data_IF_024108707861
#
_entry.id   IF_024108707861
#
_cell.length_a   1.000
_cell.length_b   1.000
_cell.length_c   1.000
_cell.angle_alpha   90.00
_cell.angle_beta   90.00
_cell.angle_gamma   90.00
#
_symmetry.space_group_name_H-M   'P 1'
#
loop_
_entity.id
_entity.type
_entity.pdbx_description
1 polymer ?
#
# COMPACT_ATOMS: atom_id res chain seq x y z
N UNK A 1 -37.25 -59.18 -27.42
CA UNK A 1 -36.29 -58.92 -26.93
C UNK A 1 -35.63 -57.60 -27.21
N UNK A 2 -36.31 -56.38 -27.08
CA UNK A 2 -36.00 -55.07 -27.51
C UNK A 2 -34.69 -54.49 -26.44
N UNK A 3 -33.56 -54.07 -26.74
CA UNK A 3 -32.47 -53.58 -25.74
C UNK A 3 -32.88 -52.20 -25.80
N UNK A 4 -33.49 -51.45 -24.68
CA UNK A 4 -33.48 -49.60 -24.73
C UNK A 4 -32.12 -49.68 -24.45
N UNK A 5 -30.90 -48.79 -25.09
CA UNK A 5 -30.56 -48.47 -24.47
C UNK A 5 -30.43 -46.33 -24.26
N UNK A 6 -30.07 -46.66 -22.93
CA UNK A 6 -30.23 -45.06 -22.41
C UNK A 6 -28.73 -44.42 -22.58
N UNK A 7 -28.81 -43.69 -23.61
CA UNK A 7 -27.22 -43.03 -23.43
C UNK A 7 -27.58 -41.65 -22.65
N UNK A 8 -26.50 -42.01 -21.25
CA UNK A 8 -26.66 -40.90 -20.41
C UNK A 8 -25.29 -39.65 -20.66
N UNK A 9 -26.22 -38.90 -21.34
CA UNK A 9 -25.11 -37.09 -21.45
C UNK A 9 -24.80 -37.00 -20.13
N UNK A 10 -23.56 -37.10 -19.74
CA UNK A 10 -22.89 -36.24 -18.96
C UNK A 10 -22.69 -35.07 -19.01
N UNK A 11 -23.26 -34.12 -18.78
CA UNK A 11 -22.92 -32.45 -19.10
C UNK A 11 -22.00 -32.17 -17.90
N UNK A 12 -20.71 -31.81 -18.23
CA UNK A 12 -19.57 -31.45 -17.44
C UNK A 12 -19.82 -29.70 -17.44
N UNK A 13 -20.32 -29.33 -16.32
CA UNK A 13 -20.27 -28.28 -15.88
C UNK A 13 -18.57 -27.57 -15.75
N UNK A 14 -18.28 -27.01 -16.53
CA UNK A 14 -16.96 -26.27 -16.12
C UNK A 14 -17.35 -24.94 -15.44
N UNK A 15 -17.31 -25.02 -13.86
CA UNK A 15 -17.33 -23.68 -13.30
C UNK A 15 -15.77 -23.39 -13.77
N UNK A 16 -15.91 -22.02 -14.34
CA UNK A 16 -14.80 -21.43 -14.34
C UNK A 16 -14.68 -20.59 -13.01
N UNK A 17 -13.44 -20.97 -12.48
CA UNK A 17 -13.04 -20.26 -11.54
C UNK A 17 -12.86 -18.62 -12.10
N UNK A 18 -13.84 -17.98 -11.43
CA UNK A 18 -13.30 -16.29 -11.35
C UNK A 18 -11.94 -16.07 -10.70
N UNK A 19 -11.10 -15.48 -11.62
CA UNK A 19 -10.37 -14.89 -11.31
C UNK A 19 -10.37 -13.76 -10.15
N UNK A 20 -9.71 -13.82 -9.23
CA UNK A 20 -9.58 -12.87 -7.97
C UNK A 20 -9.69 -11.15 -8.49
N UNK A 21 -10.58 -10.47 -7.92
CA UNK A 21 -10.72 -9.21 -8.28
C UNK A 21 -9.50 -8.69 -7.89
N UNK A 22 -9.14 -7.61 -8.44
CA UNK A 22 -7.78 -6.73 -8.33
C UNK A 22 -7.55 -6.24 -6.88
N UNK A 23 -6.72 -5.93 -6.57
CA UNK A 23 -6.17 -5.11 -5.22
C UNK A 23 -6.23 -4.01 -5.21
N UNK A 24 -7.59 -3.13 -5.00
CA UNK A 24 -7.93 -1.94 -5.71
C UNK A 24 -8.50 -1.40 -4.37
N UNK A 25 -8.05 -0.24 -3.68
CA UNK A 25 -8.24 0.73 -2.46
C UNK A 25 -9.82 1.07 -2.21
N UNK A 26 -10.00 1.05 -1.58
CA UNK A 26 -11.86 1.41 -1.87
C UNK A 26 -12.22 3.05 -1.34
N UNK A 27 -12.47 4.08 -2.31
CA UNK A 27 -12.73 5.49 -2.10
C UNK A 27 -13.97 5.33 -1.86
N UNK A 28 -14.04 6.69 -0.68
CA UNK A 28 -15.05 6.85 0.66
C UNK A 28 -15.36 5.94 1.26
N UNK A 29 -14.13 5.08 2.09
CA UNK A 29 -14.52 4.29 2.91
C UNK A 29 -13.22 4.92 4.11
N UNK A 30 -12.74 6.30 4.14
CA UNK A 30 -11.86 6.84 4.88
C UNK A 30 -12.82 7.01 6.12
N UNK A 31 -12.35 6.63 6.91
CA UNK A 31 -12.88 7.20 8.37
C UNK A 31 -11.85 7.52 9.46
N UNK A 32 -11.85 8.73 10.27
CA UNK A 32 -11.20 8.87 11.29
C UNK A 32 -10.99 8.06 12.78
N UNK A 33 -10.01 8.04 12.85
CA UNK A 33 -9.66 7.20 13.89
C UNK A 33 -9.33 7.88 15.38
N UNK A 34 -8.51 9.26 14.90
CA UNK A 34 -7.92 9.98 16.13
C UNK A 34 -7.73 11.64 15.27
N UNK A 35 -7.18 12.64 16.37
CA UNK A 35 -7.66 13.86 15.94
C UNK A 35 -7.00 13.97 14.82
N UNK A 36 -5.80 13.74 14.17
CA UNK A 36 -5.08 13.88 13.09
C UNK A 36 -4.90 12.65 12.53
N UNK A 37 -5.55 11.88 12.74
CA UNK A 37 -5.43 10.10 12.11
C UNK A 37 -6.61 9.64 11.23
N UNK A 38 -6.24 9.28 10.02
CA UNK A 38 -7.45 8.33 8.94
C UNK A 38 -6.77 7.69 8.45
N UNK A 39 -7.63 6.78 8.48
CA UNK A 39 -7.46 5.29 7.63
C UNK A 39 -8.33 4.91 6.40
N UNK A 40 -7.70 4.64 5.28
CA UNK A 40 -8.85 3.73 4.11
C UNK A 40 -8.53 2.63 4.88
N UNK A 41 -9.68 1.67 5.28
CA UNK A 41 -9.30 0.14 5.45
C UNK A 41 -9.29 -0.71 4.19
N UNK A 42 -8.54 -1.46 4.30
CA UNK A 42 -8.10 -2.87 3.65
C UNK A 42 -9.17 -3.28 3.42
N UNK A 43 -10.70 -3.77 3.52
CA UNK A 43 -11.68 -3.92 3.68
C UNK A 43 -11.59 -5.27 3.33
N UNK A 44 -10.79 -6.74 3.91
CA UNK A 44 -10.42 -7.73 3.96
C UNK A 44 -9.96 -8.43 2.26
N UNK A 45 -9.54 -7.26 1.92
CA UNK A 45 -9.47 -7.60 0.18
C UNK A 45 -8.15 -7.75 0.00
N UNK A 46 -7.31 -9.17 -0.06
CA UNK A 46 -6.26 -9.62 -0.32
C UNK A 46 -5.32 -8.90 -1.32
N UNK A 47 -4.33 -8.12 -0.26
CA UNK A 47 -3.18 -7.39 -0.92
C UNK A 47 -3.59 -5.83 -1.00
N UNK A 48 -4.24 -5.61 -0.12
CA UNK A 48 -5.28 -4.19 0.31
C UNK A 48 -4.35 -3.81 1.31
N UNK A 49 -3.66 -3.07 1.60
CA UNK A 49 -3.20 -2.60 2.76
C UNK A 49 -4.27 -1.70 4.02
N UNK A 50 -4.48 -1.26 4.76
CA UNK A 50 -4.84 -0.29 5.70
C UNK A 50 -3.82 0.57 5.74
N UNK A 51 -4.58 1.69 4.74
CA UNK A 51 -3.85 2.88 4.26
C UNK A 51 -3.90 4.07 5.15
N UNK A 52 -2.89 4.65 5.73
CA UNK A 52 -2.88 6.00 7.17
C UNK A 52 -2.80 7.21 6.21
N UNK A 53 -3.70 8.39 7.01
CA UNK A 53 -3.45 9.23 6.39
C UNK A 53 -3.11 10.22 7.73
N UNK A 54 -2.29 10.97 7.96
CA UNK A 54 -2.02 11.48 9.31
C UNK A 54 -1.95 13.56 8.46
N UNK A 55 -3.01 14.01 8.98
CA UNK A 55 -2.75 15.36 9.09
C UNK A 55 -2.62 16.48 9.65
N UNK A 56 -1.19 17.44 9.27
CA UNK A 56 -0.82 18.20 10.00
C UNK A 56 -1.43 19.69 9.81
N UNK A 57 -1.36 21.00 9.87
CA UNK A 57 -1.79 22.49 9.53
C UNK A 57 -0.72 22.51 8.21
N UNK A 58 0.68 21.82 8.11
CA UNK A 58 1.45 22.49 6.72
C UNK A 58 1.45 21.47 5.81
N UNK A 59 1.80 19.86 6.34
CA UNK A 59 1.84 18.84 5.44
C UNK A 59 1.08 17.25 5.76
N UNK A 60 0.64 16.68 4.86
CA UNK A 60 0.12 15.58 4.66
C UNK A 60 0.73 14.33 5.12
N UNK A 61 0.50 13.40 5.93
CA UNK A 61 1.86 11.98 5.09
C UNK A 61 1.11 11.04 4.78
N UNK A 62 1.24 10.30 3.97
CA UNK A 62 0.37 8.81 3.65
C UNK A 62 0.97 7.88 3.93
N UNK A 63 0.34 6.55 4.26
CA UNK A 63 1.72 5.57 4.80
C UNK A 63 0.84 4.51 4.24
N UNK A 64 1.73 3.84 3.37
CA UNK A 64 1.08 2.19 2.77
C UNK A 64 0.35 2.81 1.49
N UNK A 65 0.45 3.29 0.36
CA UNK A 65 -0.51 3.97 -0.77
C UNK A 65 -1.15 3.04 -1.48
N UNK A 66 -0.69 1.66 -1.27
CA UNK A 66 -1.42 0.65 -1.81
C UNK A 66 -0.41 0.34 -3.39
N UNK A 67 -0.91 -0.61 -3.72
CA UNK A 67 -0.46 -1.35 -5.08
C UNK A 67 -0.63 -0.93 -6.22
N UNK A 68 0.41 -0.41 -6.87
CA UNK A 68 0.48 0.55 -8.56
C UNK A 68 -0.18 1.60 -8.21
N UNK A 69 -0.31 2.44 -9.65
CA UNK A 69 -0.54 3.93 -9.49
C UNK A 69 -1.85 4.40 -9.18
N UNK A 70 -2.82 3.57 -9.89
CA UNK A 70 -4.48 3.80 -9.40
C UNK A 70 -4.77 3.54 -7.97
N UNK A 71 -4.29 3.00 -7.10
CA UNK A 71 -4.65 2.72 -6.01
C UNK A 71 -3.57 4.07 -5.19
N UNK A 72 -2.44 4.52 -5.83
CA UNK A 72 -1.96 5.56 -4.96
C UNK A 72 -3.20 6.96 -5.63
N UNK A 73 -3.10 7.15 -6.66
CA UNK A 73 -4.15 8.09 -7.21
C UNK A 73 -5.40 8.65 -6.60
N UNK A 74 -5.91 7.06 -6.19
CA UNK A 74 -7.28 7.03 -5.26
C UNK A 74 -6.92 7.57 -3.80
N UNK A 75 -5.76 7.08 -3.31
CA UNK A 75 -5.57 7.67 -1.62
C UNK A 75 -5.04 9.18 -1.74
N UNK A 76 -4.62 9.29 -2.96
CA UNK A 76 -4.11 10.97 -2.91
C UNK A 76 -6.03 11.73 -3.50
N UNK A 77 -6.52 11.23 -3.61
CA UNK A 77 -7.73 11.86 -3.71
C UNK A 77 -8.53 12.16 -2.69
N UNK A 78 -8.24 11.02 -1.70
CA UNK A 78 -9.05 10.65 -0.28
C UNK A 78 -8.06 11.69 0.77
N UNK A 79 -7.01 11.65 0.43
CA UNK A 79 -6.15 12.92 1.54
C UNK A 79 -6.14 14.75 1.36
N UNK A 80 -6.67 14.30 0.09
CA UNK A 80 -7.33 15.98 -0.53
C UNK A 80 -8.88 16.86 -0.29
N UNK A 81 -9.38 15.62 0.09
CA UNK A 81 -10.30 15.91 1.02
C UNK A 81 -10.57 16.25 2.17
N UNK A 82 -9.76 15.28 3.36
CA UNK A 82 -9.32 15.80 4.40
C UNK A 82 -8.61 16.68 4.96
N UNK A 83 -7.50 17.67 4.14
CA UNK A 83 -6.88 18.47 4.20
C UNK A 83 -6.45 19.49 2.89
N UNK A 84 -6.26 20.96 2.91
CA UNK A 84 -5.93 21.63 1.79
C UNK A 84 -4.08 21.77 1.52
N UNK A 85 -3.61 20.88 2.50
CA UNK A 85 -1.83 20.68 2.19
C UNK A 85 -1.87 20.79 0.82
N UNK A 86 -0.56 21.04 0.00
CA UNK A 86 -0.04 20.70 -1.26
C UNK A 86 1.25 19.89 -0.66
N UNK A 87 1.96 19.93 0.46
CA UNK A 87 3.02 19.47 0.72
C UNK A 87 2.61 18.38 1.10
N UNK A 88 3.17 16.98 0.66
CA UNK A 88 2.77 15.79 1.19
C UNK A 88 3.92 14.64 1.39
N UNK A 89 4.05 14.20 2.31
CA UNK A 89 5.07 12.91 2.17
C UNK A 89 4.58 11.31 2.11
N UNK A 90 5.22 10.55 1.51
CA UNK A 90 5.31 8.98 1.45
C UNK A 90 5.76 8.60 2.17
N UNK A 91 5.17 7.11 2.77
CA UNK A 91 6.39 6.76 3.68
C UNK A 91 5.54 5.28 3.27
N UNK A 92 6.46 4.40 3.48
CA UNK A 92 5.94 2.85 3.24
C UNK A 92 6.21 1.82 4.59
N UNK A 93 6.05 0.73 4.92
CA UNK A 93 6.31 0.12 6.45
C UNK A 93 7.25 -0.93 5.63
N UNK A 94 7.42 -1.37 4.58
CA UNK A 94 7.94 -2.21 3.72
C UNK A 94 8.25 -1.79 2.16
N UNK A 95 8.86 -2.64 1.78
CA UNK A 95 9.12 -2.20 0.35
C UNK A 95 7.97 -3.82 -0.56
N UNK A 96 7.39 -3.76 -0.51
CA UNK A 96 6.30 -5.27 -1.12
C UNK A 96 5.49 -3.74 -1.89
N UNK A 97 5.02 -4.51 -3.40
CA UNK A 97 4.78 -3.80 -4.13
C UNK A 97 3.00 -3.09 -3.52
N UNK A 98 2.20 -4.05 -2.49
CA UNK A 98 1.43 -4.23 -2.16
C UNK A 98 1.24 -2.41 -1.28
N UNK A 99 2.40 -2.25 -0.40
CA UNK A 99 2.36 -1.20 0.30
C UNK A 99 3.30 0.24 -0.96
N UNK A 100 4.04 -0.36 -1.23
CA UNK A 100 5.15 0.88 -1.82
C UNK A 100 4.95 1.38 -3.27
N UNK A 101 4.34 0.42 -4.16
CA UNK A 101 4.18 1.09 -5.56
C UNK A 101 2.87 1.41 -5.73
N UNK A 102 2.35 2.09 -5.19
CA UNK A 102 1.13 3.19 -5.26
C UNK A 102 1.80 4.56 -5.00
N UNK A 103 3.03 4.43 -4.50
CA UNK A 103 3.74 6.02 -4.71
C UNK A 103 4.04 6.66 -6.31
N UNK A 104 3.56 5.80 -7.13
CA UNK A 104 3.91 6.47 -8.16
C UNK A 104 2.58 7.09 -8.80
N UNK A 105 1.37 6.75 -8.04
CA UNK A 105 0.05 7.76 -8.26
C UNK A 105 0.02 9.05 -7.52
N UNK A 106 1.01 9.33 -6.98
CA UNK A 106 1.53 10.83 -6.53
C UNK A 106 2.34 11.60 -7.14
N UNK A 107 2.34 13.07 -7.26
CA UNK A 107 2.43 13.86 -8.17
C UNK A 107 4.08 13.91 -7.85
N UNK A 108 4.81 14.30 -8.81
CA UNK A 108 6.55 14.50 -8.55
C UNK A 108 7.04 15.33 -7.30
N UNK A 109 6.30 16.60 -6.78
CA UNK A 109 6.56 17.11 -5.88
C UNK A 109 6.56 16.25 -4.51
N UNK A 110 5.69 15.46 -4.00
CA UNK A 110 5.66 14.45 -2.99
C UNK A 110 6.57 13.64 -2.30
N UNK A 111 7.20 14.24 -1.47
CA UNK A 111 8.43 13.35 -0.68
C UNK A 111 8.50 12.23 -0.27
N UNK A 112 8.97 11.19 -0.98
CA UNK A 112 9.13 9.85 -0.45
C UNK A 112 9.98 10.05 0.55
N UNK A 113 10.03 8.99 2.13
CA UNK A 113 11.39 9.01 2.87
C UNK A 113 11.44 7.45 3.26
N UNK A 114 12.37 7.26 3.57
CA UNK A 114 12.43 5.78 3.81
C UNK A 114 13.49 5.29 4.67
N UNK A 115 13.85 4.42 5.04
CA UNK A 115 14.77 3.75 6.03
C UNK A 115 15.74 2.88 5.15
N UNK A 116 17.45 3.31 4.88
CA UNK A 116 18.32 2.91 4.35
C UNK A 116 17.94 1.23 3.78
N UNK A 117 17.98 0.83 5.23
CA UNK A 117 17.86 -1.06 4.64
C UNK A 117 16.68 -1.31 3.71
N UNK A 118 15.55 -0.52 4.06
CA UNK A 118 14.43 -0.52 2.72
C UNK A 118 14.84 -0.29 1.40
N UNK A 119 15.37 1.10 1.48
CA UNK A 119 16.20 1.58 -0.21
C UNK A 119 16.70 0.79 -0.30
N UNK A 120 17.48 -0.01 0.09
CA UNK A 120 18.47 -1.17 -0.07
C UNK A 120 17.86 -2.70 -0.48
N UNK A 121 16.45 -2.73 -0.02
CA UNK A 121 16.11 -3.71 -0.60
C UNK A 121 15.06 -3.58 -1.65
N UNK A 122 14.84 -2.45 -2.07
CA UNK A 122 14.07 -1.89 -3.17
C UNK A 122 15.47 -2.13 -4.54
N UNK A 123 16.65 -1.27 -4.24
CA UNK A 123 17.51 -1.52 -4.92
C UNK A 123 18.18 -2.89 -5.68
N UNK A 124 18.05 -4.03 -4.54
CA UNK A 124 18.69 -5.46 -4.73
C UNK A 124 17.49 -5.92 -5.84
N UNK A 125 16.17 -6.36 -4.98
CA UNK A 125 14.87 -6.61 -5.56
C UNK A 125 13.91 -6.70 -5.57
N UNK A 126 13.66 -4.83 -5.54
CA UNK A 126 12.37 -4.29 -5.64
C UNK A 126 11.71 -4.95 -6.96
N UNK A 127 12.01 -4.48 -8.08
CA UNK A 127 11.45 -4.90 -9.53
C UNK A 127 11.32 -6.43 -9.66
N UNK A 128 12.10 -7.31 -8.43
CA UNK A 128 11.82 -8.72 -8.43
C UNK A 128 10.35 -8.58 -7.72
N UNK A 129 10.62 -7.99 -7.11
CA UNK A 129 8.60 -8.34 -6.26
C UNK A 129 8.07 -8.25 -7.19
N UNK A 130 8.02 -6.88 -7.77
CA UNK A 130 6.99 -6.75 -8.76
C UNK A 130 6.81 -7.47 -9.68
N UNK A 131 7.15 -8.15 -10.56
CA UNK A 131 7.51 -9.66 -11.11
C UNK A 131 6.81 -10.22 -10.48
N UNK A 132 7.45 -10.91 -9.76
CA UNK A 132 6.64 -11.89 -8.77
C UNK A 132 5.03 -11.96 -8.61
N UNK A 133 4.72 -10.43 -8.06
CA UNK A 133 3.56 -10.26 -7.46
C UNK A 133 2.58 -10.33 -8.96
N UNK A 134 2.91 -9.32 -9.87
CA UNK A 134 2.15 -9.70 -11.45
C UNK A 134 2.05 -11.10 -11.83
N UNK A 135 2.55 -12.10 -11.30
CA UNK A 135 2.29 -13.31 -11.95
C UNK A 135 1.49 -14.29 -11.43
N UNK A 136 1.23 -13.52 -10.01
CA UNK A 136 0.37 -14.40 -9.11
C UNK A 136 -1.35 -14.39 -9.56
N UNK A 137 -1.33 -13.29 -10.02
CA UNK A 137 -2.85 -13.16 -10.41
C UNK A 137 -2.74 -12.38 -12.14
N UNK A 138 -3.80 -12.45 -12.49
CA UNK A 138 -3.88 -11.20 -13.96
C UNK A 138 -5.01 -9.87 -13.28
N UNK A 139 -5.25 -9.87 -12.53
CA UNK A 139 -5.37 -8.87 -11.90
C UNK A 139 -4.95 -8.11 -11.00
N UNK A 140 -3.81 -8.67 -10.66
CA UNK A 140 -2.36 -7.95 -9.46
C UNK A 140 -1.95 -7.54 -10.80
N UNK A 141 -1.50 -8.35 -12.12
CA UNK A 141 -0.61 -7.84 -13.31
C UNK A 141 -1.05 -6.61 -13.82
N UNK A 142 -2.44 -6.78 -13.45
CA UNK A 142 -3.56 -5.07 -14.04
C UNK A 142 -2.88 -4.37 -13.27
N UNK A 143 -3.48 -4.25 -11.78
CA UNK A 143 -2.91 -3.22 -10.69
C UNK A 143 -1.24 -2.67 -11.23
N UNK A 144 -0.53 -3.59 -11.39
CA UNK A 144 1.27 -3.31 -11.25
C UNK A 144 1.41 -2.90 -12.99
N UNK A 145 0.46 -2.92 -13.71
CA UNK A 145 0.87 -2.43 -15.25
C UNK A 145 1.24 -0.70 -14.87
N UNK A 146 2.66 -0.67 -15.72
CA UNK A 146 3.10 1.04 -16.04
C UNK A 146 4.23 0.97 -14.68
N UNK A 147 4.51 -0.14 -13.55
CA UNK A 147 5.13 0.19 -12.49
C UNK A 147 6.60 -0.38 -13.17
N UNK A 148 7.36 0.83 -13.50
CA UNK A 148 8.99 0.88 -13.88
C UNK A 148 9.90 0.83 -12.99
N UNK A 149 9.23 0.86 -11.93
CA UNK A 149 10.64 1.56 -10.84
C UNK A 149 10.07 1.45 -9.68
N UNK A 150 10.62 1.78 -8.47
CA UNK A 150 10.42 2.83 -6.82
C UNK A 150 10.86 4.27 -7.64
N UNK A 151 9.94 5.26 -6.82
CA UNK A 151 9.98 6.28 -6.55
C UNK A 151 11.44 6.59 -5.98
N UNK A 152 12.44 7.59 -6.31
CA UNK A 152 13.64 8.12 -5.38
C UNK A 152 12.98 9.15 -4.48
N UNK A 153 13.79 8.07 -3.19
CA UNK A 153 13.41 8.93 -2.02
C UNK A 153 14.10 10.00 -1.76
N UNK A 154 13.40 11.29 -1.90
CA UNK A 154 13.93 12.37 -1.13
C UNK A 154 14.72 12.34 0.29
N UNK A 155 14.61 11.62 1.24
CA UNK A 155 15.27 11.69 2.29
C UNK A 155 15.50 9.79 2.57
N UNK A 156 17.10 9.64 2.66
CA UNK A 156 16.68 8.60 3.80
C UNK A 156 17.49 8.28 4.96
N UNK A 157 17.13 7.54 6.04
CA UNK A 157 17.04 7.48 7.72
C UNK A 157 17.60 6.43 7.94
N UNK A 158 18.75 6.16 8.80
CA UNK A 158 19.19 4.57 9.54
C UNK A 158 18.15 3.85 10.32
N UNK A 159 17.90 4.35 11.74
CA UNK A 159 16.88 4.14 12.66
C UNK A 159 16.09 4.97 13.10
N UNK A 160 16.09 5.96 13.21
CA UNK A 160 15.13 6.84 13.25
C UNK A 160 15.44 8.38 12.17
N UNK A 161 13.76 8.43 12.59
CA UNK A 161 13.46 10.07 12.11
C UNK A 161 12.02 10.81 12.70
N UNK A 162 11.76 11.96 13.10
CA UNK A 162 10.60 12.45 13.15
C UNK A 162 10.14 13.44 12.23
N UNK A 163 8.69 13.55 11.56
CA UNK A 163 8.54 14.61 10.82
C UNK A 163 7.28 15.38 11.71
N UNK A 164 7.70 16.39 11.32
CA UNK A 164 6.90 17.94 11.89
C UNK A 164 5.92 18.12 10.74
N UNK A 165 4.39 17.77 11.00
CA UNK A 165 3.37 17.98 10.01
C UNK A 165 2.86 18.98 10.12
N UNK A 166 3.20 20.03 11.01
CA UNK A 166 2.89 21.39 11.49
C UNK A 166 1.98 21.06 12.61
N UNK A 167 2.34 20.81 14.18
CA UNK A 167 1.63 20.25 15.37
C UNK A 167 1.12 19.55 15.23
N UNK A 168 1.92 18.35 14.17
CA UNK A 168 1.74 16.75 14.78
C UNK A 168 3.15 16.20 14.53
N UNK A 169 3.63 15.33 15.32
CA UNK A 169 4.87 14.64 15.20
C UNK A 169 4.63 13.46 14.69
N UNK A 170 5.33 12.94 13.89
CA UNK A 170 4.99 11.37 13.24
C UNK A 170 6.92 11.23 13.51
N UNK A 171 7.43 9.54 14.13
CA UNK A 171 8.20 9.19 14.43
C UNK A 171 8.43 8.13 13.28
N UNK A 172 9.05 8.25 12.50
CA UNK A 172 9.77 6.48 11.95
C UNK A 172 10.94 5.92 12.77
N UNK A 173 10.17 4.79 12.50
CA UNK A 173 10.92 3.69 13.86
C UNK A 173 11.64 2.82 12.77
N UNK A 174 12.88 2.78 12.28
CA UNK A 174 13.17 1.07 11.69
C UNK A 174 13.59 0.22 12.83
N UNK A 175 12.47 -0.99 12.64
CA UNK A 175 12.42 -1.71 13.72
C UNK A 175 13.36 -3.26 13.40
N UNK A 176 13.19 -3.13 11.85
CA UNK A 176 13.47 -4.60 11.10
C UNK A 176 15.01 -5.08 11.50
N UNK A 177 15.59 -6.19 11.53
CA UNK A 177 14.82 -7.18 9.91
C UNK A 177 13.65 -7.96 10.92
N UNK A 178 12.57 -8.34 10.57
CA UNK A 178 11.45 -9.04 11.26
C UNK A 178 10.37 -9.59 9.16
N UNK A 179 9.74 -8.68 9.21
CA UNK A 179 9.00 -9.25 7.43
C UNK A 179 10.06 -8.77 6.38
N UNK A 180 10.39 -7.75 6.59
CA UNK A 180 11.52 -7.48 5.50
C UNK A 180 12.91 -6.93 6.42
N UNK A 181 13.98 -6.74 5.76
CA UNK A 181 15.18 -5.66 6.26
C UNK A 181 14.80 -4.30 6.64
N UNK A 182 13.88 -3.86 5.99
CA UNK A 182 13.98 -2.49 6.14
C UNK A 182 12.47 -2.07 6.89
N UNK A 183 11.85 -3.08 8.11
CA UNK A 183 10.81 -2.88 8.49
C UNK A 183 10.13 -1.57 9.15
N UNK A 184 9.61 -0.63 9.08
CA UNK A 184 9.58 0.94 9.78
C UNK A 184 8.24 0.71 10.09
N UNK A 185 8.10 1.54 11.50
CA UNK A 185 6.53 1.59 12.02
C UNK A 185 6.71 3.03 12.22
N UNK A 186 5.65 3.95 12.12
CA UNK A 186 5.22 5.28 12.13
C UNK A 186 4.47 5.60 13.37
N UNK A 187 4.82 6.22 14.24
CA UNK A 187 4.21 6.87 15.93
C UNK A 187 3.86 8.15 15.73
N UNK A 188 2.39 8.62 15.67
CA UNK A 188 1.70 9.52 15.66
C UNK A 188 1.70 10.33 16.93
N UNK A 189 2.94 10.95 17.35
CA UNK A 189 2.83 11.00 18.98
C UNK A 189 1.59 11.79 19.44
N UNK A 190 1.16 12.83 18.88
CA UNK A 190 0.08 13.11 19.37
C UNK A 190 -1.05 12.40 20.03
N UNK A 191 -1.51 11.60 18.94
CA UNK A 191 -2.77 10.97 18.63
C UNK A 191 -2.42 9.33 19.53
N UNK A 192 -0.98 9.24 19.49
CA UNK A 192 -0.60 7.72 20.08
C UNK A 192 -1.24 6.49 19.35
N UNK A 193 -1.06 7.07 17.71
CA UNK A 193 -1.89 5.71 16.84
C UNK A 193 -0.37 5.44 16.20
N UNK A 194 0.01 3.89 16.11
CA UNK A 194 1.26 3.18 15.29
C UNK A 194 0.67 2.76 14.50
N UNK A 195 1.26 3.04 13.13
CA UNK A 195 1.11 2.18 11.95
C UNK A 195 2.25 0.93 11.83
N UNK A 196 1.58 -0.13 12.17
CA UNK A 196 2.79 -1.19 12.03
C UNK A 196 3.25 -2.32 10.98
N UNK A 197 2.44 -1.82 9.67
CA UNK A 197 3.14 -2.95 8.94
C UNK A 197 2.58 -4.06 8.91
N UNK A 198 2.79 -5.13 8.29
CA UNK A 198 3.32 -6.41 8.87
C UNK A 198 4.28 -7.18 9.52
N UNK A 199 4.47 -6.32 10.49
CA UNK A 199 4.90 -6.58 11.95
C UNK A 199 4.18 -6.84 12.56
N UNK A 200 2.69 -6.78 12.66
CA UNK A 200 1.52 -7.43 13.47
C UNK A 200 0.51 -7.56 12.11
N UNK A 201 0.19 -8.92 12.56
CA UNK A 201 -0.85 -9.16 11.27
C UNK A 201 -1.43 -10.21 12.30
#
# INVERSE_FOLDING_TARGET
MRYVVFLLCILSFHAAAQSPAPPVVKEGNTFKISQHVYVIPDELVPMVPNVGIVVGTKATLVVDPGMGRRNGEAVLREAKKLSRNTEFYIVNTHFHPEHATGEAGFPPEAKVIRAAAQQQDIEEMGMQWVQNFASRSPGIAETLQGITGFRKPAEVFEKEKTLDLGGVRVRLLRLGPGHTRGDTVFFVEQDRVLFSGDLAM
#
